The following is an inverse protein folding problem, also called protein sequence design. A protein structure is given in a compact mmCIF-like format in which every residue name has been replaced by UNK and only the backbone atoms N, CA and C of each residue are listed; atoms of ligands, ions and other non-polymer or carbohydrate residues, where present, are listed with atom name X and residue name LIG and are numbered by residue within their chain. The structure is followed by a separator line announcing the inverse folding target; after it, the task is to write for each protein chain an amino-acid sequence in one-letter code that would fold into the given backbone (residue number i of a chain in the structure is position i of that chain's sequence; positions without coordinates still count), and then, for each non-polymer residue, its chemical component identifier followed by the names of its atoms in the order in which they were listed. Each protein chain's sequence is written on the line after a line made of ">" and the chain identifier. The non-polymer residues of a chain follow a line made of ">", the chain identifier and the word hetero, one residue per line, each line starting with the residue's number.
data_IF_646965340131
#
_entry.id   IF_646965340131
#
_cell.length_a   1.000
_cell.length_b   1.000
_cell.length_c   1.000
_cell.angle_alpha   90.00
_cell.angle_beta   90.00
_cell.angle_gamma   90.00
#
_symmetry.space_group_name_H-M   'P 1'
#
loop_
_entity.id
_entity.type
_entity.pdbx_description
1 polymer ?
#
# COMPACT_ATOMS: atom_id res chain seq x y z
N UNK A 1 11.99 9.37 -12.39
CA UNK A 1 10.60 10.47 -11.45
C UNK A 1 9.66 9.42 -10.45
N UNK A 2 9.39 9.18 -9.52
CA UNK A 2 8.58 8.65 -8.56
C UNK A 2 6.95 8.19 -9.67
N UNK A 3 6.31 7.20 -9.28
CA UNK A 3 4.83 6.91 -9.54
C UNK A 3 3.93 8.26 -8.62
N UNK A 4 4.56 8.27 -7.18
CA UNK A 4 3.84 9.61 -6.26
C UNK A 4 4.10 10.76 -6.90
N UNK A 5 5.29 11.48 -7.32
CA UNK A 5 5.20 12.52 -7.86
C UNK A 5 4.71 12.85 -9.25
N UNK A 6 4.51 11.57 -10.24
CA UNK A 6 3.80 12.26 -11.23
C UNK A 6 2.27 11.87 -10.73
N UNK A 7 1.47 11.19 -10.02
CA UNK A 7 0.53 11.07 -8.75
C UNK A 7 -0.06 12.73 -8.47
N UNK A 8 1.26 13.04 -7.85
CA UNK A 8 0.75 14.89 -7.64
C UNK A 8 0.82 15.84 -8.39
N UNK A 9 1.74 15.58 -9.56
CA UNK A 9 1.83 16.42 -10.73
C UNK A 9 0.66 17.04 -11.53
N UNK A 10 -0.34 15.76 -11.09
CA UNK A 10 -2.09 15.77 -11.90
C UNK A 10 -2.59 16.22 -10.74
N UNK A 11 -2.27 16.64 -9.06
CA UNK A 11 -3.36 17.11 -8.24
C UNK A 11 -3.80 15.90 -7.60
N UNK A 12 -3.28 14.55 -7.83
CA UNK A 12 -3.72 13.40 -7.53
C UNK A 12 -2.76 13.10 -5.71
N UNK A 13 -3.45 11.75 -5.14
CA UNK A 13 -2.89 11.83 -4.06
C UNK A 13 -3.22 10.13 -3.59
N UNK A 14 -1.90 9.28 -3.19
CA UNK A 14 -1.88 8.48 -2.34
C UNK A 14 -2.22 8.52 -0.84
N UNK A 15 -3.61 8.36 -0.17
CA UNK A 15 -3.36 8.18 1.01
C UNK A 15 -3.49 6.84 1.65
N UNK A 16 -2.42 6.66 2.44
CA UNK A 16 -2.16 5.64 3.40
C UNK A 16 -2.98 5.63 4.83
N UNK A 17 -3.65 4.84 5.05
CA UNK A 17 -4.07 5.05 6.60
C UNK A 17 -3.52 3.13 7.07
N UNK A 18 -2.72 3.07 7.90
CA UNK A 18 -2.32 2.16 8.35
C UNK A 18 -1.34 1.08 6.92
N UNK A 19 -1.93 -0.40 6.66
CA UNK A 19 -1.34 -0.88 5.61
C UNK A 19 -2.56 -0.57 4.61
N UNK A 20 -3.79 0.10 4.55
CA UNK A 20 -4.59 0.02 3.65
C UNK A 20 -4.45 1.79 2.53
N UNK A 21 -3.96 1.73 1.40
CA UNK A 21 -4.09 2.27 0.40
C UNK A 21 -4.94 2.95 -0.29
N UNK A 22 -5.37 4.10 0.30
CA UNK A 22 -7.01 4.68 -1.02
C UNK A 22 -6.32 5.95 -2.21
N UNK A 23 -6.36 5.71 -3.43
CA UNK A 23 -6.04 6.74 -4.47
C UNK A 23 -7.22 7.89 -4.53
N UNK A 24 -7.07 9.12 -3.96
CA UNK A 24 -7.48 10.25 -4.55
C UNK A 24 -6.71 10.80 -6.03
N UNK A 25 -7.89 10.73 -6.58
CA UNK A 25 -7.29 10.73 -8.57
C UNK A 25 -7.00 12.07 -9.17
N UNK A 26 -8.10 13.40 -8.21
CA UNK A 26 -7.35 14.84 -9.22
C UNK A 26 -7.71 14.88 -10.08
N UNK A 27 -6.87 15.13 -11.36
CA UNK A 27 -7.03 15.75 -12.47
C UNK A 27 -6.54 14.25 -13.71
N UNK A 28 -5.91 13.23 -12.53
CA UNK A 28 -5.50 12.17 -13.60
C UNK A 28 -6.39 11.50 -14.54
N UNK A 29 -5.85 11.25 -15.74
CA UNK A 29 -6.72 10.73 -17.00
C UNK A 29 -6.99 9.48 -16.76
N UNK A 30 -8.06 8.99 -17.53
CA UNK A 30 -8.55 7.98 -17.33
C UNK A 30 -7.61 6.30 -17.89
N UNK A 31 -6.51 6.93 -18.45
CA UNK A 31 -5.62 6.09 -19.30
C UNK A 31 -4.09 6.35 -17.82
N UNK A 32 -4.36 7.38 -17.18
CA UNK A 32 -3.52 7.34 -16.18
C UNK A 32 -4.18 6.39 -15.05
N UNK A 33 -5.08 6.13 -14.82
CA UNK A 33 -6.00 5.38 -13.81
C UNK A 33 -5.79 4.34 -14.07
N UNK A 34 -5.73 3.59 -15.07
CA UNK A 34 -5.56 2.10 -15.80
C UNK A 34 -4.10 1.76 -15.53
N UNK A 35 -3.39 2.97 -15.93
CA UNK A 35 -1.83 2.40 -15.76
C UNK A 35 -1.76 2.29 -14.65
N UNK A 36 -1.81 3.22 -13.87
CA UNK A 36 -2.10 3.01 -12.37
C UNK A 36 -2.55 2.00 -11.48
N UNK A 37 -3.36 1.47 -11.75
CA UNK A 37 -4.11 -0.06 -11.79
C UNK A 37 -3.17 -0.84 -11.72
N UNK A 38 -2.63 -1.11 -12.89
CA UNK A 38 -1.79 -1.86 -13.02
C UNK A 38 -0.48 -2.18 -12.23
N UNK A 39 -0.21 -0.82 -11.41
CA UNK A 39 1.56 -0.48 -11.02
C UNK A 39 1.02 0.23 -9.90
N UNK A 40 -0.62 -0.74 -8.98
CA UNK A 40 -0.58 0.31 -8.07
C UNK A 40 0.03 -0.90 -6.88
N UNK A 41 0.53 -1.76 -7.05
CA UNK A 41 1.71 -1.94 -5.75
C UNK A 41 3.03 -1.69 -5.85
N UNK A 42 3.11 -0.94 -6.97
CA UNK A 42 4.44 -0.35 -6.85
C UNK A 42 4.15 1.34 -6.65
N UNK A 43 2.95 1.85 -6.45
CA UNK A 43 2.95 3.07 -5.74
C UNK A 43 2.57 3.06 -4.06
N UNK A 44 1.78 1.63 -4.01
CA UNK A 44 1.81 1.44 -2.26
C UNK A 44 3.26 1.51 -1.81
N UNK A 45 3.91 0.15 -2.61
CA UNK A 45 5.64 0.34 -1.63
C UNK A 45 6.22 1.65 -2.27
N UNK A 46 6.30 2.46 -3.10
CA UNK A 46 6.92 3.77 -2.81
C UNK A 46 5.84 4.49 -1.46
N UNK A 47 4.61 4.72 -1.60
CA UNK A 47 4.09 5.36 -0.07
C UNK A 47 4.70 4.25 1.08
N UNK A 48 4.84 3.36 1.45
CA UNK A 48 5.10 2.49 2.53
C UNK A 48 6.10 1.59 2.36
N UNK A 49 7.79 1.88 2.08
CA UNK A 49 9.21 0.95 1.69
C UNK A 49 8.86 -0.16 2.64
N UNK A 50 8.26 -0.33 3.33
CA UNK A 50 8.08 -1.47 4.73
C UNK A 50 6.87 -2.39 4.20
N UNK A 51 5.96 -2.19 3.19
CA UNK A 51 4.67 -3.03 2.76
C UNK A 51 5.45 -4.40 2.52
N UNK A 52 6.37 -4.49 1.82
CA UNK A 52 6.48 -5.87 1.39
C UNK A 52 7.30 -6.60 2.66
N UNK A 53 8.03 -6.00 3.69
CA UNK A 53 7.95 -6.59 5.28
C UNK A 53 6.87 -7.15 5.69
N UNK A 54 5.82 -6.21 5.92
CA UNK A 54 4.21 -6.30 6.29
C UNK A 54 3.93 -7.08 6.18
N UNK A 55 3.92 -7.78 4.45
CA UNK A 55 2.96 -8.47 3.88
C UNK A 55 3.82 -10.15 4.48
N UNK A 56 5.01 -9.80 4.26
CA UNK A 56 5.74 -11.26 4.60
C UNK A 56 5.35 -11.92 5.84
N UNK A 57 5.15 -10.89 6.73
CA UNK A 57 5.00 -10.73 8.58
C UNK A 57 3.56 -11.38 8.54
N UNK A 58 2.51 -10.57 7.82
CA UNK A 58 1.08 -10.95 7.54
C UNK A 58 0.81 -12.12 7.43
N UNK A 59 1.76 -12.79 6.36
CA UNK A 59 1.31 -14.16 5.61
C UNK A 59 1.87 -15.11 6.86
N UNK A 60 3.54 -15.15 7.43
CA UNK A 60 3.78 -15.89 8.51
C UNK A 60 2.78 -15.98 9.44
N UNK A 61 2.67 -14.60 9.72
CA UNK A 61 1.02 -15.21 10.83
C UNK A 61 -0.43 -15.68 11.01
N UNK A 62 -0.60 -15.42 9.29
CA UNK A 62 -2.17 -16.33 9.24
C UNK A 62 -1.55 -17.39 8.94
N UNK A 63 -0.42 -18.17 8.42
CA UNK A 63 -0.86 -19.32 7.65
C UNK A 63 0.31 -20.42 8.46
N UNK A 64 1.30 -19.48 9.15
CA UNK A 64 2.06 -20.39 10.49
C UNK A 64 1.75 -20.15 11.51
N UNK A 65 1.30 -18.74 12.02
CA UNK A 65 0.93 -18.36 13.39
C UNK A 65 -0.59 -18.89 13.43
N UNK A 66 -1.45 -19.44 12.96
CA UNK A 66 -2.91 -19.96 12.94
C UNK A 66 -3.75 -18.38 12.96
N UNK A 67 -3.35 -17.62 13.07
CA UNK A 67 -3.76 -16.23 13.40
C UNK A 67 -4.94 -15.84 11.97
N UNK A 68 -6.21 -15.44 12.42
CA UNK A 68 -7.12 -14.85 11.52
C UNK A 68 -6.79 -13.92 10.83
N UNK A 69 -6.93 -13.45 9.04
CA UNK A 69 -6.40 -12.50 8.71
C UNK A 69 -6.54 -11.33 9.08
N UNK A 70 -7.44 -10.94 9.19
CA UNK A 70 -7.93 -9.73 10.10
C UNK A 70 -6.90 -9.39 11.35
N UNK A 71 -6.42 -10.42 12.32
CA UNK A 71 -5.62 -10.41 13.56
C UNK A 71 -3.62 -10.55 13.23
N UNK A 72 -3.98 -11.04 11.96
CA UNK A 72 -2.51 -11.25 11.51
C UNK A 72 -2.05 -9.82 10.62
N UNK A 73 -3.21 -9.32 10.19
CA UNK A 73 -2.74 -7.94 9.19
C UNK A 73 -2.49 -7.16 9.94
N UNK A 74 -3.08 -7.22 11.53
CA UNK A 74 -3.06 -6.04 12.70
C UNK A 74 -1.82 -6.01 13.26
N UNK A 75 -1.51 -7.53 13.42
CA UNK A 75 -0.03 -7.76 14.40
C UNK A 75 1.26 -7.80 13.60
N UNK A 76 1.18 -8.17 12.53
CA UNK A 76 2.09 -7.43 11.39
C UNK A 76 2.44 -5.95 11.49
N UNK A 77 1.23 -5.04 11.32
CA UNK A 77 1.48 -3.42 11.15
C UNK A 77 2.24 -3.33 12.28
N UNK A 78 1.84 -3.74 13.75
CA UNK A 78 2.22 -3.33 14.92
C UNK A 78 3.48 -3.56 15.18
N UNK A 79 4.37 -4.94 14.75
CA UNK A 79 5.56 -5.18 14.79
C UNK A 79 6.38 -4.67 13.45
N UNK A 80 5.98 -3.91 12.05
CA UNK A 80 6.76 -3.60 11.41
C UNK A 80 6.57 -1.91 11.40
N UNK A 81 5.47 -1.75 11.81
CA UNK A 81 5.26 0.19 12.26
C UNK A 81 6.32 0.48 13.52
N UNK A 82 6.22 -0.23 14.28
CA UNK A 82 7.24 -0.16 15.68
C UNK A 82 6.04 0.39 16.90
N UNK A 83 5.37 -0.09 16.65
CA UNK A 83 3.55 0.56 17.33
C UNK A 83 3.51 -0.34 18.19
#
# INVERSE_FOLDING_TARGET
>A
MSILARIQAHGGQVVRAEWRFTLKPGRLSPAALAWLKAHWRAACAEAWPALDHWEERAAIREYMGGQSRAEAEASAYAEVAGC
#
